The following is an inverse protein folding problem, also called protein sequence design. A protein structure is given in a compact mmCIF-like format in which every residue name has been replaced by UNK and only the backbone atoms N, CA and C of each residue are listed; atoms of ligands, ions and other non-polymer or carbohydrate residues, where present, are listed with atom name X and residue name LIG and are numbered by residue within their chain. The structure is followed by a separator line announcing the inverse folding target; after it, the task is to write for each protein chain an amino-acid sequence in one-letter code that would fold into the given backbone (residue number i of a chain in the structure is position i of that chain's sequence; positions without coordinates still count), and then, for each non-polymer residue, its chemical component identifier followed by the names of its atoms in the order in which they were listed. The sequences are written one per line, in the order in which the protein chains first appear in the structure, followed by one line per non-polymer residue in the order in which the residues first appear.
data_IF_463508467862
#
_entry.id   IF_463508467862
#
_cell.length_a   1.000
_cell.length_b   1.000
_cell.length_c   1.000
_cell.angle_alpha   90.00
_cell.angle_beta   90.00
_cell.angle_gamma   90.00
#
_symmetry.space_group_name_H-M   'P 1'
#
loop_
_entity.id
_entity.type
_entity.pdbx_description
1 polymer ?
#
# COMPACT_ATOMS: atom_id res chain seq x y z
N UNK A 1 7.51 2.93 -21.05
CA UNK A 1 6.61 3.53 -19.76
C UNK A 1 7.66 3.36 -18.24
N UNK A 2 7.40 3.75 -17.72
CA UNK A 2 8.51 3.94 -16.14
C UNK A 2 8.43 2.54 -15.34
N UNK A 3 9.66 1.67 -14.96
CA UNK A 3 9.26 0.98 -13.72
C UNK A 3 8.17 0.59 -12.83
N UNK A 4 7.52 -0.02 -12.69
CA UNK A 4 6.82 -0.14 -11.94
C UNK A 4 7.25 -1.04 -10.30
N UNK A 5 7.11 0.39 -9.71
CA UNK A 5 8.03 -0.81 -7.86
C UNK A 5 6.23 -1.43 -7.47
N UNK A 6 6.91 -2.35 -6.88
CA UNK A 6 5.90 -2.81 -6.72
C UNK A 6 6.10 -3.50 -4.72
N UNK A 7 5.37 -3.23 -4.31
CA UNK A 7 5.34 -3.69 -2.41
C UNK A 7 4.36 -5.14 -2.37
N UNK A 8 5.08 -5.91 -1.73
CA UNK A 8 4.33 -7.38 -2.25
C UNK A 8 4.18 -7.87 -0.43
N UNK A 9 3.30 -8.02 0.46
CA UNK A 9 3.04 -8.71 1.67
C UNK A 9 2.64 -9.73 2.18
N UNK A 10 3.29 -10.68 1.13
CA UNK A 10 2.76 -12.20 1.24
C UNK A 10 2.39 -12.91 2.70
N UNK A 11 2.91 -12.43 3.38
CA UNK A 11 2.50 -13.24 5.11
C UNK A 11 1.42 -12.22 5.81
N UNK A 12 0.75 -11.45 4.68
CA UNK A 12 -0.70 -11.06 5.71
C UNK A 12 -1.65 -12.03 5.94
N UNK A 13 -2.15 -12.10 7.12
CA UNK A 13 -3.14 -12.81 7.46
C UNK A 13 -3.54 -14.35 6.77
N UNK A 14 -4.82 -14.58 6.21
CA UNK A 14 -4.93 -16.12 5.33
C UNK A 14 -4.27 -16.46 3.98
N UNK A 15 -3.55 -15.70 3.87
CA UNK A 15 -2.55 -16.33 2.49
C UNK A 15 -3.37 -15.64 1.49
N UNK A 16 -4.62 -14.77 1.33
CA UNK A 16 -4.90 -14.05 0.15
C UNK A 16 -4.52 -13.59 -0.65
N UNK A 17 -2.95 -13.09 -0.35
CA UNK A 17 -1.95 -12.27 -1.23
C UNK A 17 -1.80 -12.95 -1.77
N UNK A 18 -0.87 -14.42 -1.82
CA UNK A 18 -0.56 -15.11 -3.10
C UNK A 18 -1.21 -15.55 -4.36
N UNK A 19 -2.56 -15.82 -4.59
CA UNK A 19 -2.80 -15.94 -5.62
C UNK A 19 -3.23 -14.25 -6.19
N UNK A 20 -3.25 -13.15 -5.38
CA UNK A 20 -3.17 -12.03 -6.02
C UNK A 20 -2.16 -11.64 -6.64
N UNK A 21 -0.97 -12.06 -6.48
CA UNK A 21 0.22 -11.69 -6.49
C UNK A 21 0.67 -11.95 -7.86
N UNK A 22 0.42 -13.60 -7.82
CA UNK A 22 0.89 -14.39 -9.25
C UNK A 22 -0.20 -13.95 -10.32
N UNK A 23 -1.59 -13.86 -9.80
CA UNK A 23 -2.04 -12.89 -11.00
C UNK A 23 -1.90 -11.53 -11.68
N UNK A 24 -1.42 -10.65 -10.53
CA UNK A 24 -0.28 -9.49 -11.03
C UNK A 24 0.50 -9.64 -11.75
N UNK A 25 1.69 -11.04 -11.31
CA UNK A 25 2.53 -11.33 -11.90
C UNK A 25 2.53 -11.45 -13.71
N UNK A 26 1.05 -12.49 -13.49
CA UNK A 26 0.78 -13.16 -15.05
C UNK A 26 0.40 -11.82 -15.93
N UNK A 27 -0.81 -10.87 -15.30
CA UNK A 27 -1.25 -9.61 -16.07
C UNK A 27 0.05 -8.91 -16.67
N UNK A 28 0.88 -8.57 -15.58
CA UNK A 28 2.45 -7.77 -15.86
C UNK A 28 3.04 -8.12 -16.98
N UNK A 29 3.34 -9.30 -17.28
CA UNK A 29 4.25 -10.48 -18.23
C UNK A 29 2.88 -9.98 -19.45
N UNK A 30 2.22 -10.65 -19.48
CA UNK A 30 1.19 -10.71 -20.46
C UNK A 30 1.09 -9.09 -21.10
N UNK A 31 1.28 -8.34 -20.57
CA UNK A 31 1.65 -6.42 -20.94
C UNK A 31 2.68 -6.26 -20.77
N UNK A 32 3.48 -7.05 -21.19
CA UNK A 32 5.18 -6.26 -21.38
C UNK A 32 5.43 -5.63 -20.16
N UNK A 33 4.69 -5.13 -19.27
CA UNK A 33 5.00 -3.93 -18.36
C UNK A 33 5.96 -4.26 -17.36
N UNK A 34 7.46 -3.20 -17.59
CA UNK A 34 8.69 -3.75 -16.83
C UNK A 34 8.20 -3.15 -15.14
N UNK A 35 8.71 -4.06 -13.97
CA UNK A 35 8.34 -3.86 -12.72
C UNK A 35 9.69 -4.14 -11.81
N UNK A 36 9.78 -4.01 -10.94
CA UNK A 36 10.42 -4.61 -9.82
C UNK A 36 10.00 -4.96 -8.78
N UNK A 37 9.90 -6.10 -7.64
CA UNK A 37 8.82 -6.60 -6.64
C UNK A 37 10.41 -7.12 -5.47
N UNK A 38 9.34 -6.45 -4.24
CA UNK A 38 9.78 -6.12 -2.96
C UNK A 38 8.80 -7.25 -2.22
N UNK A 39 9.38 -8.12 -1.46
CA UNK A 39 8.56 -8.76 -0.80
C UNK A 39 8.99 -8.67 0.96
N UNK A 40 7.64 -8.35 1.58
CA UNK A 40 7.94 -8.01 2.64
C UNK A 40 8.29 -9.16 3.92
N UNK A 41 8.93 -9.21 4.78
CA UNK A 41 9.15 -10.05 5.56
C UNK A 41 9.23 -10.32 6.95
N UNK A 42 8.99 -8.68 7.16
CA UNK A 42 8.29 -8.94 8.85
C UNK A 42 7.96 -7.83 9.25
N UNK A 43 7.06 -7.29 10.10
CA UNK A 43 6.78 -6.45 10.66
C UNK A 43 7.72 -4.68 9.97
N UNK A 44 6.66 -3.62 9.93
CA UNK A 44 7.32 -2.96 9.07
C UNK A 44 8.29 -2.51 7.95
N UNK A 45 8.35 -3.86 7.48
CA UNK A 45 9.32 -3.92 6.20
C UNK A 45 8.75 -2.84 5.34
N UNK A 46 7.42 -2.98 4.95
CA UNK A 46 6.77 -2.49 4.02
C UNK A 46 7.36 -0.85 3.88
N UNK A 47 7.07 -0.41 4.92
CA UNK A 47 7.94 0.83 5.36
C UNK A 47 9.70 1.54 5.09
N UNK A 48 10.27 0.32 5.52
CA UNK A 48 11.36 0.52 5.42
C UNK A 48 12.02 0.10 3.26
N UNK A 49 11.16 -0.58 2.95
CA UNK A 49 11.14 -0.51 1.46
C UNK A 49 10.97 0.62 0.85
N UNK A 50 9.83 1.17 1.43
CA UNK A 50 8.91 2.21 0.59
C UNK A 50 10.23 3.65 0.65
N UNK A 51 10.61 4.01 2.20
CA UNK A 51 11.95 4.97 1.81
C UNK A 51 13.22 4.23 1.15
N UNK A 52 13.07 3.13 0.68
CA UNK A 52 14.77 2.97 0.81
C UNK A 52 14.21 2.93 -0.93
N UNK A 53 13.11 2.34 -1.80
CA UNK A 53 12.76 2.62 -2.87
C UNK A 53 12.96 4.65 -3.50
N UNK A 54 12.37 5.27 -2.61
CA UNK A 54 12.42 6.79 -2.71
C UNK A 54 13.97 7.01 -2.93
N UNK A 55 14.68 6.56 -2.01
CA UNK A 55 16.03 7.10 -2.02
C UNK A 55 17.14 6.22 -3.20
N UNK A 56 16.58 5.23 -3.27
CA UNK A 56 17.22 4.54 -4.82
C UNK A 56 16.77 5.28 -6.19
N UNK A 57 15.82 5.63 -6.38
CA UNK A 57 15.12 6.50 -7.43
C UNK A 57 14.88 8.20 -7.10
N UNK A 58 16.00 8.78 -7.17
CA UNK A 58 16.00 10.11 -6.57
C UNK A 58 15.58 11.41 -7.46
N UNK A 59 15.37 10.64 -8.64
CA UNK A 59 14.49 11.35 -9.82
C UNK A 59 13.41 11.39 -10.13
N UNK A 60 12.09 12.28 -10.43
CA UNK A 60 10.80 11.75 -11.66
C UNK A 60 9.77 11.12 -10.64
N UNK A 61 8.95 10.93 -11.25
CA UNK A 61 7.77 10.34 -10.52
C UNK A 61 8.00 8.59 -10.19
N UNK A 62 8.10 8.30 -8.87
CA UNK A 62 7.82 7.29 -8.39
C UNK A 62 6.49 6.46 -8.78
N UNK A 63 6.30 5.58 -9.27
CA UNK A 63 4.97 4.34 -9.78
C UNK A 63 4.80 3.30 -8.51
N UNK A 64 4.62 3.66 -7.39
CA UNK A 64 4.29 2.16 -6.15
C UNK A 64 3.23 1.58 -6.19
N UNK A 65 3.64 0.55 -6.74
CA UNK A 65 2.40 -0.45 -6.84
C UNK A 65 2.55 -1.08 -4.98
N UNK A 66 1.56 -1.50 -4.63
CA UNK A 66 1.36 -2.06 -3.19
C UNK A 66 0.07 -3.38 -3.32
N UNK A 67 0.66 -4.31 -2.98
CA UNK A 67 0.03 -5.43 -2.37
C UNK A 67 -0.36 -5.92 -1.65
N UNK A 68 -1.09 -5.58 -0.89
CA UNK A 68 -1.41 -5.37 0.73
C UNK A 68 -2.87 -5.02 1.34
N UNK A 69 -2.85 -5.27 2.28
CA UNK A 69 -4.20 -5.02 3.22
C UNK A 69 -3.78 -3.24 4.16
N UNK A 70 -5.10 -2.74 4.53
CA UNK A 70 -4.53 -1.39 5.07
C UNK A 70 -3.18 -1.23 5.99
N UNK A 71 -2.77 -2.59 6.82
CA UNK A 71 -1.70 -2.46 7.41
C UNK A 71 -0.60 -2.19 6.31
N UNK A 72 -0.38 -2.95 5.63
CA UNK A 72 0.29 -2.44 4.58
C UNK A 72 0.73 -1.14 3.72
N UNK A 73 -0.43 -0.91 3.46
CA UNK A 73 -0.74 0.97 2.95
C UNK A 73 -0.46 1.73 4.05
N UNK A 74 -0.45 1.51 4.77
CA UNK A 74 -0.28 2.47 6.38
C UNK A 74 0.94 2.20 6.77
N UNK A 75 1.95 0.86 6.90
CA UNK A 75 3.03 1.15 6.58
C UNK A 75 4.48 1.76 5.52
N UNK A 76 3.51 1.79 4.01
CA UNK A 76 3.99 2.21 2.85
C UNK A 76 4.17 3.90 3.34
N UNK A 77 2.65 4.13 3.21
CA UNK A 77 2.56 5.73 3.48
C UNK A 77 3.75 6.33 4.55
N UNK A 78 3.73 5.84 5.90
CA UNK A 78 4.97 6.30 6.25
C UNK A 78 5.93 6.05 6.27
N UNK A 79 6.76 5.23 5.20
CA UNK A 79 7.87 4.90 4.76
C UNK A 79 8.16 6.19 3.50
N UNK A 80 7.53 6.57 2.64
CA UNK A 80 7.68 7.75 1.57
C UNK A 80 7.77 9.32 2.61
N UNK A 81 9.09 9.28 2.19
CA UNK A 81 9.49 11.13 2.40
C UNK A 81 9.04 12.20 2.01
N UNK A 82 8.80 11.93 1.00
CA UNK A 82 8.06 13.34 -0.61
C UNK A 82 6.86 12.30 -1.24
N UNK A 83 6.00 12.37 -0.75
CA UNK A 83 4.70 12.48 -1.31
C UNK A 83 4.29 12.75 -2.87
N UNK A 84 5.31 14.01 -3.16
CA UNK A 84 4.86 14.81 -4.47
C UNK A 84 5.79 13.68 -5.69
N UNK A 85 6.42 12.74 -5.30
CA UNK A 85 7.25 12.36 -5.92
C UNK A 85 6.25 10.87 -6.18
N UNK A 86 5.67 10.40 -5.40
CA UNK A 86 5.01 8.95 -5.29
C UNK A 86 3.34 8.81 -6.29
N UNK A 87 3.31 8.41 -7.03
CA UNK A 87 2.12 7.69 -8.01
C UNK A 87 1.47 6.20 -7.04
N UNK A 88 1.31 6.31 -6.11
CA UNK A 88 0.44 5.21 -5.47
C UNK A 88 -1.11 4.20 -6.07
N UNK A 89 -0.47 3.07 -6.46
CA UNK A 89 -1.50 2.22 -6.94
C UNK A 89 -1.74 1.16 -5.57
N UNK A 90 -2.94 0.35 -5.56
CA UNK A 90 -2.71 -0.59 -4.38
C UNK A 90 -4.21 -1.43 -5.40
N UNK A 91 -3.62 -3.30 -4.86
CA UNK A 91 -4.44 -3.95 -5.10
C UNK A 91 -4.46 -4.90 -3.49
N UNK A 92 -5.67 -4.55 -3.32
CA UNK A 92 -6.22 -5.03 -1.43
C UNK A 92 -5.75 -6.76 -1.42
N UNK A 93 -5.61 -6.87 -0.51
CA UNK A 93 -5.28 -8.28 -0.17
C UNK A 93 -5.66 -8.32 1.68
N UNK A 94 -6.16 -7.62 2.11
CA UNK A 94 -6.41 -7.83 3.15
C UNK A 94 -8.04 -7.92 3.63
N UNK A 95 -8.44 -8.28 4.82
CA UNK A 95 -9.99 -8.65 4.78
C UNK A 95 -10.57 -7.25 5.57
N UNK A 96 -10.73 -6.00 5.96
CA UNK A 96 -11.05 -4.92 5.31
C UNK A 96 -11.11 -4.22 4.53
N UNK A 97 -9.46 -3.38 4.05
CA UNK A 97 -9.18 -2.90 2.71
C UNK A 97 -9.93 -1.43 2.40
N UNK A 98 -9.86 -0.69 3.78
CA UNK A 98 -11.18 -0.07 4.50
C UNK A 98 -10.09 1.36 3.30
N UNK A 99 -9.23 1.66 3.20
CA UNK A 99 -8.61 2.04 2.23
C UNK A 99 -8.76 2.38 0.53
N UNK A 100 -8.68 0.82 -0.01
CA UNK A 100 -9.61 0.75 -1.43
C UNK A 100 -10.48 0.74 -1.21
N UNK A 101 -11.32 0.63 -0.76
CA UNK A 101 -13.10 0.55 -0.27
C UNK A 101 -13.57 1.96 -0.77
N UNK A 102 -12.63 3.08 0.60
CA UNK A 102 -12.64 4.53 0.18
C UNK A 102 -12.33 5.06 -1.46
N UNK A 103 -11.42 4.93 -1.70
CA UNK A 103 -11.05 4.82 -3.25
C UNK A 103 -11.99 4.46 -4.26
N UNK A 104 -13.28 3.86 -4.19
CA UNK A 104 -13.75 2.67 -4.56
C UNK A 104 -13.36 1.42 -5.99
N UNK A 105 -11.55 1.26 -4.83
CA UNK A 105 -11.07 0.40 -5.43
C UNK A 105 -11.25 -1.16 -4.92
N UNK A 106 -12.12 -2.11 -6.08
CA UNK A 106 -12.92 -2.93 -5.98
C UNK A 106 -12.11 -4.57 -5.55
N UNK A 107 -12.51 -5.64 -5.14
CA UNK A 107 -11.43 -6.61 -5.17
C UNK A 107 -11.82 -7.46 -6.79
N UNK A 108 -10.82 -6.90 -7.80
CA UNK A 108 -10.87 -7.37 -9.01
C UNK A 108 -9.20 -7.03 -9.42
N UNK A 109 -8.35 -8.15 -9.43
CA UNK A 109 -6.51 -7.77 -9.64
C UNK A 109 -6.92 -7.39 -10.73
N UNK A 110 -7.09 -8.12 -12.11
CA UNK A 110 -7.07 -7.26 -13.38
C UNK A 110 -7.61 -6.52 -13.92
N UNK A 111 -8.75 -6.01 -13.50
CA UNK A 111 -9.17 -4.51 -13.51
C UNK A 111 -8.87 -3.17 -12.82
N UNK A 112 -8.19 -3.44 -11.58
CA UNK A 112 -7.58 -2.48 -11.03
C UNK A 112 -6.07 -2.53 -11.30
N UNK A 113 -5.31 -3.48 -12.03
CA UNK A 113 -4.24 -3.29 -12.80
C UNK A 113 -4.41 -2.32 -14.28
N UNK A 114 -5.42 -3.02 -14.62
CA UNK A 114 -5.41 -2.05 -16.39
C UNK A 114 -6.07 -0.56 -16.20
N UNK A 115 -6.75 -0.26 -15.00
CA UNK A 115 -6.73 0.84 -14.33
C UNK A 115 -5.91 1.77 -14.19
N UNK A 116 -4.97 1.23 -13.34
CA UNK A 116 -3.39 1.88 -12.85
C UNK A 116 -2.75 1.64 -13.64
N UNK A 117 -2.93 1.02 -15.01
CA UNK A 117 -1.95 1.00 -16.20
C UNK A 117 -2.07 2.55 -17.07
N UNK A 118 -3.72 2.76 -16.98
CA UNK A 118 -4.24 3.61 -17.50
C UNK A 118 -3.73 4.79 -16.67
N UNK A 119 -4.10 5.08 -15.62
CA UNK A 119 -3.52 5.91 -15.10
C UNK A 119 -2.02 6.84 -15.52
N UNK A 120 -1.20 5.70 -15.32
CA UNK A 120 -0.14 6.14 -15.84
C UNK A 120 0.24 6.49 -17.04
N UNK A 121 -0.46 6.09 -18.00
CA UNK A 121 -0.40 6.59 -19.63
C UNK A 121 -0.54 7.71 -19.96
N UNK A 122 -2.20 7.98 -18.98
CA UNK A 122 -2.89 9.31 -18.81
C UNK A 122 -1.46 10.76 -18.30
N UNK A 123 -0.94 10.25 -17.16
CA UNK A 123 -0.34 10.96 -16.51
C UNK A 123 1.23 11.62 -17.62
N UNK A 124 1.80 10.11 -18.10
CA UNK A 124 2.69 10.45 -18.91
C UNK A 124 2.15 11.38 -20.18
N UNK A 125 0.81 11.34 -20.42
CA UNK A 125 0.39 12.45 -21.37
C UNK A 125 0.32 13.55 -20.75
N UNK A 126 0.00 14.23 -19.62
CA UNK A 126 0.06 15.21 -18.92
C UNK A 126 -1.50 15.57 -18.68
N UNK A 127 -2.26 14.54 -18.47
CA UNK A 127 -3.89 14.73 -17.57
C UNK A 127 -3.31 14.28 -16.10
N UNK A 128 -3.82 14.89 -15.23
CA UNK A 128 -3.73 15.18 -13.79
C UNK A 128 -4.19 14.37 -13.24
N UNK A 129 -3.75 13.50 -12.50
CA UNK A 129 -4.20 12.21 -11.60
C UNK A 129 -4.85 12.15 -10.51
N UNK A 130 -5.31 11.52 -9.66
CA UNK A 130 -6.30 12.24 -8.92
C UNK A 130 -5.32 12.44 -7.22
N UNK A 131 -5.75 13.37 -6.52
CA UNK A 131 -4.88 13.20 -5.54
C UNK A 131 -5.92 13.22 -4.33
N UNK A 132 -5.45 12.97 -3.17
CA UNK A 132 -6.19 12.52 -1.91
C UNK A 132 -5.11 13.37 -0.77
N UNK A 133 -6.12 14.07 0.51
CA UNK A 133 -5.39 14.19 1.46
C UNK A 133 -4.99 12.79 2.34
N UNK A 134 -3.68 13.15 3.32
CA UNK A 134 -3.79 12.01 4.21
C UNK A 134 -3.84 12.67 5.42
N UNK A 135 -4.07 12.37 6.44
CA UNK A 135 -3.80 12.54 7.84
C UNK A 135 -2.13 12.74 8.45
N UNK A 136 -2.11 13.41 9.32
CA UNK A 136 -1.02 13.37 10.34
C UNK A 136 -1.41 13.02 11.79
N UNK A 137 -1.01 13.15 12.14
CA UNK A 137 -0.85 12.89 14.11
C UNK A 137 0.42 13.13 14.72
N UNK A 138 1.09 13.72 15.38
CA UNK A 138 1.95 14.13 16.40
C UNK A 138 1.32 14.40 17.84
N UNK A 139 2.68 13.85 18.65
CA UNK A 139 2.31 14.01 19.92
C UNK A 139 3.80 14.61 20.74
N UNK A 140 3.52 14.88 21.98
CA UNK A 140 4.66 15.54 22.48
C UNK A 140 6.12 15.21 22.41
N UNK A 141 6.23 13.75 22.46
CA UNK A 141 7.43 13.39 22.60
C UNK A 141 7.87 12.65 20.91
N UNK A 142 7.31 13.14 20.52
CA UNK A 142 6.72 12.46 18.79
C UNK A 142 8.05 13.01 17.98
N UNK A 143 9.26 12.15 17.66
CA UNK A 143 10.63 12.67 16.82
C UNK A 143 9.99 11.97 15.36
N UNK A 144 9.02 11.55 15.41
CA UNK A 144 8.53 11.83 13.59
C UNK A 144 7.11 11.58 13.54
N UNK A 145 6.07 12.62 13.30
CA UNK A 145 4.72 12.45 12.86
C UNK A 145 4.27 10.94 12.00
N UNK A 146 3.37 10.40 12.29
CA UNK A 146 2.29 9.59 12.00
C UNK A 146 1.08 9.77 11.03
N UNK A 147 1.14 9.54 9.60
CA UNK A 147 0.75 9.41 8.31
C UNK A 147 -0.50 8.25 8.47
N UNK A 148 -1.75 8.69 8.44
CA UNK A 148 -2.25 7.64 8.33
C UNK A 148 -3.66 8.31 7.10
N UNK A 149 -4.38 7.04 6.21
CA UNK A 149 -4.91 7.37 5.26
C UNK A 149 -6.48 7.03 5.48
N UNK A 150 -7.03 6.37 6.80
CA UNK A 150 -8.21 6.23 6.79
C UNK A 150 -8.86 6.70 7.87
N UNK A 151 -7.86 7.01 9.28
CA UNK A 151 -8.52 7.20 10.55
C UNK A 151 -7.16 6.87 11.89
N UNK A 152 -7.56 7.65 12.76
CA UNK A 152 -6.78 7.96 13.79
C UNK A 152 -7.87 7.58 14.79
N UNK A 153 -8.01 6.97 16.07
CA UNK A 153 -8.62 7.13 16.94
C UNK A 153 -7.78 7.27 18.20
N UNK A 154 -8.06 7.75 19.37
CA UNK A 154 -8.22 8.07 21.02
C UNK A 154 -8.84 7.62 21.69
N UNK A 155 -8.84 7.75 23.13
CA UNK A 155 -9.12 6.87 24.17
C UNK A 155 -9.52 5.75 23.66
N UNK A 156 -11.51 5.06 23.68
CA UNK A 156 -11.57 4.09 23.71
C UNK A 156 -11.36 3.70 22.87
N UNK A 157 -11.44 3.93 21.46
CA UNK A 157 -11.15 2.92 19.80
C UNK A 157 -9.90 3.04 20.15
N UNK A 158 -8.70 3.56 20.99
CA UNK A 158 -7.29 3.33 20.86
C UNK A 158 -7.14 1.73 22.41
N UNK A 159 -7.94 1.94 22.87
CA UNK A 159 -8.02 0.84 23.75
C UNK A 159 -8.80 -0.49 23.06
N UNK A 160 -9.84 0.11 21.88
CA UNK A 160 -10.25 -1.10 21.80
C UNK A 160 -9.14 -1.95 20.43
N UNK A 161 -9.07 -1.54 20.22
CA UNK A 161 -7.45 -1.52 18.74
C UNK A 161 -6.53 -2.26 19.88
N UNK A 162 -5.87 -1.43 20.77
CA UNK A 162 -4.80 -2.25 21.81
C UNK A 162 -5.38 -3.44 22.33
N UNK A 163 -6.43 -4.11 22.43
CA UNK A 163 -7.00 -5.16 22.92
C UNK A 163 -7.37 -6.34 21.89
N UNK A 164 -7.98 -5.81 20.43
CA UNK A 164 -8.05 -6.56 19.50
C UNK A 164 -6.75 -7.16 19.03
N UNK A 165 -5.69 -6.19 19.31
CA UNK A 165 -3.92 -6.39 18.46
C UNK A 165 -3.36 -7.76 19.68
N UNK A 166 -3.85 -7.44 20.68
CA UNK A 166 -3.33 -8.48 21.76
C UNK A 166 -4.34 -9.61 21.92
N UNK A 167 -5.57 -10.15 21.50
CA UNK A 167 -6.40 -10.84 21.45
C UNK A 167 -5.93 -12.24 20.86
N UNK A 168 -6.04 -13.09 21.79
CA UNK A 168 -5.51 -14.94 21.31
C UNK A 168 -6.36 -15.06 19.75
N UNK A 169 -7.55 -14.39 20.41
CA UNK A 169 -8.84 -14.85 19.22
C UNK A 169 -8.55 -15.11 17.76
N UNK A 170 -7.69 -13.23 17.78
CA UNK A 170 -7.25 -13.57 15.91
C UNK A 170 -5.95 -14.52 15.68
N UNK A 171 -4.98 -14.91 16.71
CA UNK A 171 -4.26 -15.79 16.54
C UNK A 171 -5.62 -17.35 16.37
N UNK A 172 -6.40 -17.17 16.49
CA UNK A 172 -7.34 -18.55 15.94
C UNK A 172 -7.96 -18.54 14.48
N UNK A 173 -8.63 -17.71 14.83
CA UNK A 173 -9.33 -17.08 13.60
C UNK A 173 -8.96 -16.73 11.80
N UNK A 174 -7.61 -16.29 12.13
CA UNK A 174 -6.27 -16.48 11.06
C UNK A 174 -5.52 -17.83 10.83
N UNK A 175 -6.35 -19.08 11.28
CA UNK A 175 -6.02 -20.43 10.88
C UNK A 175 -7.17 -20.85 10.20
#
# INVERSE_FOLDING_TARGET
MNKIQIIVNNGAGTGSAVPVWKETKEYLQEKEIPYNAYLTRYEKHAMKLAGQICEKFPEGPIYLLVVGGDGTINEVLNGIPDFDRVRLGVIPTGSGNDFARNLGILRNTRGNLAEIVSCIEQEQNGEPLQRIDLGEVSWEDCTKPRIFGISAGAGLDAIVCKKALHSTLKKVLNR
#
